data_IF_992450044301
#
_entry.id   IF_992450044301
#
_cell.length_a   1.000
_cell.length_b   1.000
_cell.length_c   1.000
_cell.angle_alpha   90.00
_cell.angle_beta   90.00
_cell.angle_gamma   90.00
#
_symmetry.space_group_name_H-M   'P 1'
#
loop_
_entity.id
_entity.type
_entity.pdbx_description
1 polymer ?
#
# COMPACT_ATOMS: atom_id res chain seq x y z
N UNK A 1 -3.30 16.57 14.71
CA UNK A 1 -3.99 17.97 14.66
C UNK A 1 -5.17 17.42 13.99
N UNK A 2 -6.60 18.17 14.81
CA UNK A 2 -7.63 17.96 14.15
C UNK A 2 -8.10 18.85 12.96
N UNK A 3 -8.94 18.01 12.15
CA UNK A 3 -9.31 19.19 10.77
C UNK A 3 -10.80 18.58 10.73
N UNK A 4 -10.95 19.75 9.60
CA UNK A 4 -12.37 19.40 8.90
C UNK A 4 -11.99 18.78 7.44
N UNK A 5 -12.94 18.21 7.01
CA UNK A 5 -12.97 17.65 5.33
C UNK A 5 -13.20 19.24 4.45
N UNK A 6 -12.59 19.16 3.72
CA UNK A 6 -12.09 20.60 2.90
C UNK A 6 -11.81 21.76 3.30
N UNK A 7 -10.98 21.53 3.98
CA UNK A 7 -10.52 22.78 4.95
C UNK A 7 -8.60 22.53 4.30
N UNK A 8 -8.03 23.62 4.67
CA UNK A 8 -6.42 23.74 4.46
C UNK A 8 -5.48 22.45 4.72
N UNK A 9 -6.17 21.82 5.85
CA UNK A 9 -5.13 20.50 6.36
C UNK A 9 -5.94 19.48 5.52
N UNK A 10 -7.03 19.41 5.60
CA UNK A 10 -7.42 18.29 4.39
C UNK A 10 -6.77 18.26 3.30
N UNK A 11 -6.77 19.22 2.77
CA UNK A 11 -6.29 19.46 1.31
C UNK A 11 -4.70 19.16 1.29
N UNK A 12 -3.79 19.36 1.99
CA UNK A 12 -2.75 18.97 2.14
C UNK A 12 -2.42 17.56 2.73
N UNK A 13 -3.77 16.84 3.07
CA UNK A 13 -3.33 15.88 3.24
C UNK A 13 -3.54 14.99 2.30
N UNK A 14 -4.85 14.95 1.48
CA UNK A 14 -4.99 14.68 0.31
C UNK A 14 -4.07 14.57 -0.81
N UNK A 15 -3.30 15.98 -0.92
CA UNK A 15 -1.81 16.16 -1.71
C UNK A 15 -0.69 15.04 -1.60
N UNK A 16 -0.35 14.79 -0.33
CA UNK A 16 0.17 13.87 0.34
C UNK A 16 0.36 12.35 0.30
N UNK A 17 -1.17 11.84 0.41
CA UNK A 17 -2.06 10.91 0.21
C UNK A 17 -1.78 10.01 -1.38
N UNK A 18 -2.22 11.08 -2.06
CA UNK A 18 -2.19 11.39 -3.55
C UNK A 18 -0.57 10.40 -3.82
N UNK A 19 0.22 11.40 -3.57
CA UNK A 19 1.60 11.26 -3.40
C UNK A 19 2.26 9.74 -3.16
N UNK A 20 1.55 9.66 -1.87
CA UNK A 20 1.94 8.36 -0.96
C UNK A 20 1.54 7.06 -1.97
N UNK A 21 0.26 7.52 -2.51
CA UNK A 21 0.03 6.39 -3.17
C UNK A 21 0.33 5.99 -4.70
N UNK A 22 0.81 7.13 -5.40
CA UNK A 22 2.05 7.12 -6.82
C UNK A 22 2.77 6.51 -6.52
N UNK A 23 3.58 6.60 -5.29
CA UNK A 23 4.82 5.66 -5.13
C UNK A 23 4.58 4.54 -4.95
N UNK A 24 3.12 4.07 -4.37
CA UNK A 24 2.64 2.63 -4.18
C UNK A 24 2.54 2.19 -5.37
N UNK A 25 1.78 2.96 -6.57
CA UNK A 25 1.40 2.48 -7.60
C UNK A 25 2.60 1.87 -8.79
N UNK A 26 3.61 3.13 -8.51
CA UNK A 26 5.00 3.11 -9.56
C UNK A 26 5.24 1.78 -8.72
N UNK A 27 5.83 1.89 -7.47
CA UNK A 27 6.42 0.53 -7.38
C UNK A 27 5.85 -1.26 -6.94
N UNK A 28 4.58 -0.76 -7.47
CA UNK A 28 3.85 -2.16 -7.79
C UNK A 28 4.21 -2.49 -8.99
N UNK A 29 4.02 -1.48 -9.99
CA UNK A 29 4.23 -1.29 -11.49
C UNK A 29 5.84 -2.21 -12.31
N UNK A 30 6.59 -1.40 -10.95
CA UNK A 30 7.96 -1.94 -11.28
C UNK A 30 8.42 -3.36 -10.56
N UNK A 31 7.80 -3.88 -9.39
CA UNK A 31 7.70 -5.29 -9.39
C UNK A 31 6.97 -5.71 -10.36
N UNK A 32 6.12 -5.98 -10.64
CA UNK A 32 5.08 -6.57 -12.00
C UNK A 32 5.85 -6.58 -13.17
N UNK A 33 6.50 -5.60 -13.50
CA UNK A 33 7.86 -5.25 -14.81
C UNK A 33 9.15 -6.17 -14.65
N UNK A 34 9.45 -6.35 -13.14
CA UNK A 34 10.91 -7.69 -13.11
C UNK A 34 10.21 -8.90 -12.93
N UNK A 35 9.18 -8.95 -12.25
CA UNK A 35 8.42 -10.27 -12.70
C UNK A 35 8.35 -10.98 -13.78
N UNK A 36 8.07 -10.25 -14.80
CA UNK A 36 7.50 -10.48 -15.49
C UNK A 36 8.71 -10.68 -16.70
N UNK A 37 9.77 -9.82 -16.46
CA UNK A 37 11.37 -10.21 -17.19
C UNK A 37 11.93 -11.21 -16.66
N UNK A 38 11.69 -11.42 -15.04
CA UNK A 38 12.24 -12.79 -14.72
C UNK A 38 11.18 -14.11 -15.08
N UNK A 39 10.12 -14.18 -15.64
CA UNK A 39 9.57 -14.95 -16.33
C UNK A 39 9.87 -15.62 -18.24
N UNK A 40 9.77 -14.41 -18.69
CA UNK A 40 10.42 -14.12 -19.87
C UNK A 40 12.01 -14.27 -20.44
N UNK A 41 12.53 -13.32 -19.90
CA UNK A 41 14.33 -13.69 -20.21
C UNK A 41 15.03 -14.46 -18.97
N UNK A 42 14.58 -15.14 -17.91
CA UNK A 42 15.06 -15.66 -17.09
C UNK A 42 15.19 -15.14 -15.76
N UNK A 43 16.20 -15.67 -14.71
CA UNK A 43 16.45 -14.98 -13.23
C UNK A 43 18.02 -14.64 -13.56
N UNK A 44 18.08 -13.06 -13.03
CA UNK A 44 19.76 -12.79 -12.76
C UNK A 44 19.72 -12.15 -11.36
N UNK A 45 20.78 -12.29 -10.56
CA UNK A 45 20.66 -11.69 -9.64
C UNK A 45 20.15 -10.21 -9.36
N UNK A 46 20.84 -9.40 -9.90
CA UNK A 46 20.30 -8.31 -10.42
C UNK A 46 18.85 -8.32 -10.24
N UNK A 47 18.39 -8.90 -11.21
CA UNK A 47 16.86 -8.88 -11.22
C UNK A 47 15.82 -9.31 -10.09
N UNK A 48 16.49 -10.21 -9.75
CA UNK A 48 16.24 -10.91 -8.39
C UNK A 48 16.22 -9.90 -7.47
N UNK A 49 17.47 -9.04 -6.81
CA UNK A 49 17.86 -7.73 -6.25
C UNK A 49 16.58 -6.74 -6.44
N UNK A 50 15.91 -6.42 -7.44
CA UNK A 50 15.19 -5.17 -8.33
C UNK A 50 13.83 -5.74 -7.96
N UNK A 51 13.55 -6.50 -8.12
CA UNK A 51 11.83 -7.15 -7.74
C UNK A 51 12.04 -6.95 -6.16
N UNK A 52 13.08 -7.45 -5.08
CA UNK A 52 12.91 -7.84 -4.41
C UNK A 52 12.66 -6.49 -3.50
N UNK A 53 13.12 -5.32 -3.93
CA UNK A 53 13.57 -4.05 -3.69
C UNK A 53 12.00 -3.28 -3.63
N UNK A 54 11.51 -3.44 -5.25
CA UNK A 54 10.07 -2.86 -5.86
C UNK A 54 9.32 -3.57 -5.01
N UNK A 55 9.14 -4.84 -4.72
CA UNK A 55 7.91 -5.32 -3.55
C UNK A 55 8.09 -4.74 -2.66
N UNK A 56 9.23 -4.34 -1.47
CA UNK A 56 9.07 -4.03 -0.40
C UNK A 56 9.09 -2.96 -0.27
N UNK A 57 8.97 -2.07 -1.42
CA UNK A 57 8.70 -0.26 -1.63
C UNK A 57 7.25 -0.64 -1.48
N UNK A 58 6.68 -1.27 -2.33
CA UNK A 58 5.12 -1.49 -2.65
C UNK A 58 4.47 -1.73 -1.04
N UNK A 59 5.13 -2.78 -0.41
CA UNK A 59 4.29 -3.24 0.70
C UNK A 59 4.47 -1.89 2.09
N UNK A 60 5.60 -0.72 2.00
CA UNK A 60 6.18 0.20 2.83
C UNK A 60 5.03 0.84 2.41
N UNK A 61 4.80 1.81 1.27
CA UNK A 61 3.84 2.85 0.55
C UNK A 61 2.91 2.37 0.33
N UNK A 62 2.29 1.36 0.67
CA UNK A 62 1.18 0.81 0.42
C UNK A 62 0.25 0.93 2.20
N UNK A 63 1.52 0.66 3.17
CA UNK A 63 1.04 0.68 4.04
C UNK A 63 1.07 2.22 5.08
N UNK A 64 1.79 3.04 4.40
CA UNK A 64 1.78 4.44 4.82
C UNK A 64 0.81 4.72 4.24
N UNK A 65 0.34 4.68 2.58
CA UNK A 65 -1.07 5.04 2.57
C UNK A 65 -2.05 4.98 3.28
N UNK A 66 -2.72 3.63 3.62
CA UNK A 66 -3.41 3.29 4.52
C UNK A 66 -3.50 4.02 5.97
N UNK A 67 -2.54 4.23 6.32
CA UNK A 67 -2.10 5.01 7.73
C UNK A 67 -2.42 6.22 7.35
N UNK A 68 -1.94 7.10 6.33
CA UNK A 68 -2.86 8.31 6.13
C UNK A 68 -4.49 8.15 5.65
N UNK A 69 -5.16 7.76 5.10
CA UNK A 69 -6.33 7.41 5.05
C UNK A 69 -7.04 7.42 6.16
N UNK A 70 -6.57 5.97 6.95
CA UNK A 70 -7.12 6.50 8.74
C UNK A 70 -7.20 7.30 9.36
N UNK A 71 -5.89 8.16 9.30
CA UNK A 71 -5.75 9.82 9.60
C UNK A 71 -6.85 10.50 9.23
N UNK A 72 -6.88 10.19 8.15
CA UNK A 72 -7.84 11.34 7.10
C UNK A 72 -9.32 11.00 7.61
N UNK A 73 -10.07 9.43 7.65
CA UNK A 73 -11.47 9.07 8.17
C UNK A 73 -11.40 9.62 9.51
N UNK A 74 -10.57 9.77 10.61
CA UNK A 74 -10.47 10.03 11.60
C UNK A 74 -10.73 11.49 11.77
N UNK A 75 -10.65 11.68 10.89
CA UNK A 75 -10.47 13.98 10.92
C UNK A 75 -9.31 14.42 11.72
N UNK A 76 -8.36 13.51 11.59
CA UNK A 76 -6.99 13.75 12.68
C UNK A 76 -6.01 13.41 12.09
N UNK A 77 -4.89 14.20 12.26
CA UNK A 77 -2.94 14.39 11.33
C UNK A 77 -2.66 12.92 11.93
N UNK A 78 -3.23 12.78 13.32
CA UNK A 78 -2.81 11.65 13.93
C UNK A 78 -4.26 10.80 14.33
N UNK A 79 -3.71 8.94 13.75
CA UNK A 79 -4.84 8.42 14.07
C UNK A 79 -5.43 8.23 15.53
N UNK A 80 -4.82 7.94 16.38
CA UNK A 80 -4.94 8.32 17.70
C UNK A 80 -4.61 8.84 18.88
N UNK A 81 -4.69 9.05 19.78
CA UNK A 81 -4.22 9.68 21.05
C UNK A 81 -3.58 8.65 21.90
N UNK A 82 -3.66 7.39 21.44
CA UNK A 82 -3.36 6.26 22.74
C UNK A 82 -1.54 6.38 22.44
N UNK A 83 -1.01 5.22 23.38
CA UNK A 83 0.26 4.90 23.11
C UNK A 83 0.30 3.35 23.06
N UNK A 84 1.55 3.14 22.47
CA UNK A 84 2.01 1.24 22.44
C UNK A 84 1.07 0.59 22.06
N UNK A 85 0.97 -0.55 22.94
CA UNK A 85 -0.11 -1.85 22.37
C UNK A 85 -1.33 -0.97 21.91
N UNK A 86 -2.00 -0.44 22.60
CA UNK A 86 -3.47 0.33 22.49
C UNK A 86 -3.55 0.97 21.28
N UNK A 87 -1.94 1.72 20.69
CA UNK A 87 -2.35 2.37 19.52
C UNK A 87 -1.97 1.36 18.36
N UNK A 88 -1.15 0.18 18.63
CA UNK A 88 -1.26 -0.55 17.71
C UNK A 88 -2.59 -1.28 17.20
N UNK A 89 -3.05 -2.12 18.27
CA UNK A 89 -4.09 -2.63 18.23
C UNK A 89 -5.28 -1.56 17.31
N UNK A 90 -5.24 -0.38 17.58
CA UNK A 90 -6.31 0.37 16.97
C UNK A 90 -5.66 0.36 15.17
N UNK A 91 -4.39 0.47 14.55
CA UNK A 91 -3.91 0.49 13.69
C UNK A 91 -4.06 -0.81 13.12
N UNK A 92 -3.88 -1.93 13.59
CA UNK A 92 -3.58 -3.03 13.05
C UNK A 92 -5.60 -3.98 12.80
N UNK A 93 -6.01 -2.93 14.07
CA UNK A 93 -7.85 -3.19 13.78
C UNK A 93 -8.22 -2.96 12.43
N UNK A 94 -7.54 -1.41 12.27
CA UNK A 94 -8.27 -0.63 10.68
C UNK A 94 -7.74 -1.44 9.70
N UNK A 95 -6.83 -2.19 9.56
CA UNK A 95 -6.00 -2.84 8.05
C UNK A 95 -7.06 -4.48 7.82
N UNK A 96 -6.83 -4.73 8.96
CA UNK A 96 -7.79 -6.17 9.11
C UNK A 96 -9.25 -6.02 9.04
N UNK A 97 -9.67 -4.98 9.26
CA UNK A 97 -11.40 -4.37 9.18
C UNK A 97 -11.48 -4.21 7.58
N UNK A 98 -10.56 -3.61 6.84
CA UNK A 98 -10.52 -3.29 5.78
C UNK A 98 -10.31 -4.40 4.96
N UNK A 99 -9.30 -4.83 4.84
CA UNK A 99 -9.43 -6.27 4.00
C UNK A 99 -10.39 -7.27 4.41
N UNK A 100 -10.78 -7.82 5.56
CA UNK A 100 -11.82 -8.39 5.65
C UNK A 100 -13.10 -7.84 4.53
N UNK A 101 -13.23 -6.37 4.97
CA UNK A 101 -14.59 -6.40 3.84
C UNK A 101 -14.71 -6.67 2.53
N UNK A 102 -13.33 -6.41 2.04
CA UNK A 102 -13.25 -5.85 0.63
C UNK A 102 -13.33 -8.18 0.34
N UNK A 103 -13.05 -8.81 1.14
CA UNK A 103 -13.36 -9.91 0.97
C UNK A 103 -14.37 -10.40 0.87
N UNK A 104 -15.12 -9.83 2.14
CA UNK A 104 -16.58 -10.12 2.04
C UNK A 104 -17.55 -9.05 0.97
N UNK A 105 -17.09 -7.95 0.70
CA UNK A 105 -17.70 -7.06 -0.40
C UNK A 105 -17.83 -8.20 -1.76
N UNK A 106 -16.46 -8.97 -2.27
CA UNK A 106 -16.24 -9.92 -2.93
C UNK A 106 -17.19 -11.23 -2.95
N UNK A 107 -17.43 -11.76 -2.12
CA UNK A 107 -17.73 -13.08 -2.00
C UNK A 107 -19.24 -12.60 -2.00
N UNK A 108 -19.90 -11.77 -1.32
CA UNK A 108 -21.33 -11.35 -1.49
C UNK A 108 -21.37 -10.82 -3.00
N UNK A 109 -20.75 -10.20 -3.49
CA UNK A 109 -21.22 -9.73 -4.62
C UNK A 109 -21.37 -11.00 -6.02
N UNK A 110 -20.60 -12.03 -6.11
CA UNK A 110 -20.20 -13.62 -6.45
C UNK A 110 -22.10 -14.26 -6.29
N UNK A 111 -22.35 -14.25 -4.84
CA UNK A 111 -22.94 -14.92 -4.41
C UNK A 111 -24.58 -14.22 -4.73
N UNK A 112 -24.64 -13.29 -5.41
CA UNK A 112 -25.81 -12.39 -5.56
C UNK A 112 -25.80 -12.04 -7.33
N UNK A 113 -24.57 -12.96 -7.72
CA UNK A 113 -24.41 -12.52 -9.46
C UNK A 113 -24.18 -11.30 -9.69
N UNK A 114 -23.89 -10.33 -8.91
CA UNK A 114 -23.17 -9.39 -9.68
C UNK A 114 -21.64 -8.84 -9.72
N UNK A 115 -21.11 -9.77 -9.26
CA UNK A 115 -19.56 -9.85 -9.38
C UNK A 115 -19.69 -10.06 -11.18
N UNK A 116 -18.36 -8.92 -11.16
CA UNK A 116 -17.54 -8.48 -12.87
C UNK A 116 -17.24 -10.40 -12.91
N UNK A 117 -17.02 -10.59 -14.35
CA UNK A 117 -16.76 -11.43 -14.96
C UNK A 117 -15.00 -12.10 -14.64
N UNK A 118 -14.44 -10.80 -14.70
CA UNK A 118 -13.13 -10.99 -14.06
C UNK A 118 -12.95 -11.36 -12.70
N UNK A 119 -13.49 -11.38 -12.00
CA UNK A 119 -13.67 -11.44 -10.76
C UNK A 119 -13.12 -13.24 -10.57
N UNK A 120 -12.60 -13.48 -9.69
CA UNK A 120 -12.26 -14.75 -9.32
C UNK A 120 -13.35 -15.70 -8.99
N UNK A 121 -12.98 -17.35 -8.95
CA UNK A 121 -14.11 -18.02 -8.00
C UNK A 121 -13.62 -17.48 -6.63
N UNK A 122 -14.83 -18.12 -6.14
CA UNK A 122 -15.28 -17.69 -4.74
C UNK A 122 -14.62 -18.16 -3.63
N UNK A 123 -14.09 -19.16 -3.81
CA UNK A 123 -12.94 -19.93 -3.01
C UNK A 123 -11.45 -18.82 -2.93
N UNK A 124 -11.73 -18.04 -3.47
CA UNK A 124 -10.63 -16.90 -3.34
C UNK A 124 -11.04 -15.71 -2.18
N UNK A 125 -12.31 -15.82 -1.88
CA UNK A 125 -12.75 -14.20 -1.45
C UNK A 125 -13.51 -15.53 -0.04
N UNK A 126 -14.17 -16.75 -0.11
CA UNK A 126 -15.00 -17.17 1.35
C UNK A 126 -13.66 -17.90 1.84
N UNK A 127 -12.90 -16.87 2.52
CA UNK A 127 -11.81 -17.57 3.61
C UNK A 127 -11.82 -15.58 4.53
N UNK A 128 -11.38 -16.24 5.70
CA UNK A 128 -11.03 -14.96 6.77
C UNK A 128 -9.77 -14.78 6.61
N UNK A 129 -9.57 -12.92 6.87
CA UNK A 129 -8.09 -12.91 6.59
C UNK A 129 -7.16 -13.38 7.64
N UNK A 130 -6.00 -13.56 7.64
CA UNK A 130 -5.44 -14.47 8.52
C UNK A 130 -5.18 -13.34 9.77
N UNK A 131 -5.39 -13.37 10.55
CA UNK A 131 -5.37 -12.71 12.15
C UNK A 131 -3.97 -12.26 12.47
N UNK A 132 -3.32 -12.60 11.98
CA UNK A 132 -1.31 -11.96 11.96
C UNK A 132 -1.00 -10.92 11.31
N UNK A 133 -2.27 -11.04 10.01
CA UNK A 133 -1.97 -9.91 8.53
C UNK A 133 -1.75 -8.81 8.69
N UNK A 134 -2.36 -8.25 9.69
CA UNK A 134 -2.26 -6.41 10.06
C UNK A 134 -0.85 -6.12 10.44
N UNK A 135 -0.29 -7.36 11.71
CA UNK A 135 0.78 -7.32 12.75
C UNK A 135 2.32 -7.50 11.78
N UNK A 136 2.23 -8.35 11.12
CA UNK A 136 3.34 -9.10 9.51
C UNK A 136 3.38 -8.09 8.81
N UNK A 137 2.53 -7.61 8.39
CA UNK A 137 2.30 -6.30 7.66
C UNK A 137 3.37 -4.88 8.03
N UNK A 138 2.69 -4.49 9.64
CA UNK A 138 3.68 -3.67 9.58
C UNK A 138 5.01 -4.17 10.30
N UNK A 139 5.37 -5.31 10.71
CA UNK A 139 6.60 -5.53 11.09
C UNK A 139 7.55 -5.76 9.97
N UNK A 140 6.76 -6.04 8.67
CA UNK A 140 7.59 -6.15 7.09
C UNK A 140 7.83 -5.15 6.87
N UNK A 141 6.66 -4.09 6.76
CA UNK A 141 7.18 -2.72 6.62
C UNK A 141 8.56 -1.85 7.49
N UNK A 142 8.22 -2.19 8.77
CA UNK A 142 9.47 -1.57 9.89
C UNK A 142 10.58 -2.30 9.59
N UNK A 143 10.66 -3.37 9.15
CA UNK A 143 11.95 -4.73 8.94
C UNK A 143 12.72 -4.26 7.80
N UNK A 144 11.64 -3.67 6.49
CA UNK A 144 12.57 -4.00 5.41
C UNK A 144 12.89 -2.42 4.86
N UNK A 145 12.51 -1.08 5.64
CA UNK A 145 12.83 -0.01 4.88
C UNK A 145 13.56 0.73 6.21
N UNK A 146 13.62 0.73 7.76
CA UNK A 146 14.00 1.05 8.69
C UNK A 146 15.39 0.95 9.12
N UNK A 147 15.66 -0.17 8.76
CA UNK A 147 16.98 -0.37 9.44
C UNK A 147 18.03 -1.44 9.04
N UNK A 148 19.31 -1.52 8.85
CA UNK A 148 20.39 -1.98 8.02
C UNK A 148 20.86 -2.79 9.26
N UNK A 149 19.80 -3.87 9.69
CA UNK A 149 20.20 -4.87 10.53
C UNK A 149 20.60 -6.16 9.86
N UNK A 150 21.22 -7.10 10.60
CA UNK A 150 21.68 -8.25 9.57
C UNK A 150 20.52 -9.22 10.06
N UNK A 151 19.67 -9.11 10.95
CA UNK A 151 18.58 -9.69 10.51
C UNK A 151 17.46 -9.61 9.64
N UNK A 152 17.70 -8.73 8.59
CA UNK A 152 16.90 -8.63 7.73
C UNK A 152 17.26 -9.97 6.34
N UNK A 153 18.47 -10.04 6.69
CA UNK A 153 19.31 -10.89 6.20
C UNK A 153 18.75 -12.70 6.52
N UNK A 154 18.41 -12.65 7.43
CA UNK A 154 18.41 -14.12 8.31
C UNK A 154 16.93 -14.48 8.61
N UNK A 155 15.82 -13.43 8.88
CA UNK A 155 14.49 -13.66 9.76
C UNK A 155 13.54 -12.86 9.43
N UNK A 156 13.96 -12.07 7.87
CA UNK A 156 13.00 -11.60 7.48
C UNK A 156 12.37 -12.30 6.06
N UNK A 157 11.89 -13.61 5.99
CA UNK A 157 11.33 -14.35 4.95
C UNK A 157 10.18 -13.36 3.39
N UNK A 158 11.10 -12.66 2.92
CA UNK A 158 9.82 -12.01 1.65
C UNK A 158 9.25 -12.98 1.07
N UNK A 159 9.79 -14.29 0.57
CA UNK A 159 9.31 -15.38 0.26
C UNK A 159 7.85 -15.54 0.59
N UNK A 160 7.94 -16.13 2.63
CA UNK A 160 7.01 -16.67 3.17
C UNK A 160 6.13 -15.59 3.36
N UNK A 161 6.28 -14.01 3.61
CA UNK A 161 4.85 -12.93 3.59
C UNK A 161 4.36 -12.93 2.44
N UNK A 162 5.08 -13.22 0.91
CA UNK A 162 4.44 -13.08 -0.17
C UNK A 162 3.67 -14.04 -0.83
N UNK A 163 3.77 -15.69 -0.41
CA UNK A 163 3.25 -16.69 -0.47
C UNK A 163 1.86 -16.02 0.53
N UNK A 164 2.40 -15.76 2.18
CA UNK A 164 0.93 -15.94 2.93
C UNK A 164 -0.03 -14.44 2.20
N UNK A 165 0.39 -13.18 2.61
CA UNK A 165 -0.16 -12.31 2.41
C UNK A 165 -0.40 -11.73 0.91
N UNK A 166 0.23 -11.60 0.10
CA UNK A 166 0.57 -11.08 -1.58
C UNK A 166 -1.27 -10.77 -1.87
N UNK A 167 -1.96 -11.75 -1.86
CA UNK A 167 -3.56 -11.83 -2.47
C UNK A 167 -4.18 -10.68 -1.06
N UNK A 168 -4.17 -10.40 -0.44
CA UNK A 168 -4.74 -9.32 0.75
C UNK A 168 -3.99 -7.95 0.39
N UNK A 169 -2.90 -7.55 -0.08
CA UNK A 169 -1.71 -6.86 -0.28
C UNK A 169 -2.61 -6.13 -1.57
N UNK A 170 -2.70 -7.04 -2.80
CA UNK A 170 -2.89 -7.14 -4.08
C UNK A 170 -4.83 -6.35 -4.23
N UNK A 171 -5.43 -7.20 -3.31
CA UNK A 171 -7.15 -6.63 -2.74
C UNK A 171 -6.89 -5.35 -2.31
N UNK A 172 -5.86 -4.72 -1.31
CA UNK A 172 -6.06 -3.17 -0.91
C UNK A 172 -5.86 -2.10 -1.53
N UNK A 173 -4.42 -2.61 -2.03
CA UNK A 173 -4.29 -1.86 -3.74
C UNK A 173 -4.98 -1.40 -4.56
N UNK A 174 -5.85 -2.68 -5.18
CA UNK A 174 -7.24 -2.82 -6.20
C UNK A 174 -8.39 -1.75 -5.68
N UNK A 175 -8.42 -2.12 -4.64
CA UNK A 175 -9.73 -1.02 -3.95
C UNK A 175 -9.45 0.41 -4.15
N UNK A 176 -7.66 0.57 -3.29
CA UNK A 176 -7.83 2.18 -3.37
C UNK A 176 -7.34 2.44 -4.59
N UNK A 177 -6.71 1.84 -5.83
CA UNK A 177 -6.72 2.47 -6.93
C UNK A 177 -8.12 3.36 -7.54
N UNK A 178 -8.73 2.68 -7.41
CA UNK A 178 -10.70 3.02 -7.84
C UNK A 178 -11.00 4.85 -7.65
N UNK A 179 -10.56 4.95 -6.60
CA UNK A 179 -10.32 5.98 -5.43
C UNK A 179 -9.29 7.12 -5.65
N UNK A 180 -7.95 6.64 -5.63
CA UNK A 180 -6.53 7.64 -6.04
C UNK A 180 -5.56 7.30 -7.06
N UNK A 181 -5.91 6.24 -7.89
CA UNK A 181 -5.47 5.96 -8.92
C UNK A 181 -5.85 6.89 -10.06
N UNK A 182 -6.52 7.47 -10.11
CA UNK A 182 -7.42 7.93 -11.61
C UNK A 182 -6.22 9.44 -11.43
N UNK A 183 -5.36 9.01 -12.53
CA UNK A 183 -4.45 10.57 -13.22
C UNK A 183 -5.47 11.01 -14.26
N UNK A 184 -6.25 12.59 -14.03
CA UNK A 184 -6.06 13.33 -15.17
C UNK A 184 -5.31 13.53 -16.03
N UNK A 185 -6.31 14.15 -17.29
CA UNK A 185 -5.34 14.33 -18.94
C UNK A 185 -3.47 15.28 -17.97
N UNK A 186 -4.07 15.99 -16.71
CA UNK A 186 -2.66 16.37 -16.33
C UNK A 186 -2.22 15.76 -14.96
N UNK A 187 -0.89 15.62 -14.62
CA UNK A 187 -0.70 14.95 -13.29
C UNK A 187 -0.74 16.27 -12.24
N UNK A 188 -1.13 15.48 -11.37
CA UNK A 188 -1.69 17.08 -10.05
C UNK A 188 -0.61 17.42 -9.67
N UNK A 189 -0.62 18.56 -9.01
CA UNK A 189 0.51 19.67 -8.57
C UNK A 189 0.82 19.04 -6.95
N UNK A 190 1.61 18.51 -6.61
CA UNK A 190 2.16 17.94 -5.20
C UNK A 190 2.71 18.52 -4.61
N UNK A 191 2.80 19.80 -4.72
CA UNK A 191 3.42 21.30 -4.17
C UNK A 191 4.70 21.21 -4.13
N UNK A 192 5.39 20.57 -3.35
CA UNK A 192 7.18 21.07 -2.69
C UNK A 192 7.30 19.72 -3.50
N UNK A 193 6.73 18.73 -4.03
CA UNK A 193 7.29 18.06 -4.89
C UNK A 193 7.65 18.01 -6.32
N UNK A 194 6.56 18.99 -6.50
CA UNK A 194 6.41 19.48 -7.84
C UNK A 194 7.99 20.96 -8.02
N UNK A 195 7.87 21.61 -6.88
CA UNK A 195 8.93 22.76 -6.89
C UNK A 195 10.28 22.30 -6.79
N UNK A 196 10.46 20.91 -6.38
CA UNK A 196 11.80 20.76 -6.33
C UNK A 196 12.44 20.04 -7.57
N UNK A 197 11.26 19.85 -8.45
CA UNK A 197 11.77 18.86 -9.99
C UNK A 197 11.88 20.35 -11.13
N UNK A 198 11.07 21.63 -10.67
CA UNK A 198 11.46 22.97 -11.24
C UNK A 198 12.80 23.58 -10.48
N UNK A 199 13.22 23.36 -9.58
CA UNK A 199 14.55 24.26 -9.12
C UNK A 199 15.44 22.99 -9.60
N UNK A 200 15.53 21.78 -10.08
CA UNK A 200 16.45 21.11 -10.49
C UNK A 200 16.79 21.48 -12.00
N UNK A 201 15.32 21.68 -13.13
CA UNK A 201 15.34 21.98 -14.13
C UNK A 201 16.08 24.02 -14.29
N UNK A 202 15.65 24.44 -13.11
CA UNK A 202 16.21 25.81 -13.58
C UNK A 202 17.91 26.06 -12.94
N UNK A 203 18.46 25.14 -12.53
CA UNK A 203 19.52 25.36 -12.49
C UNK A 203 20.45 24.75 -13.36
N UNK A 204 19.75 23.66 -14.20
CA UNK A 204 21.05 23.31 -15.27
C UNK A 204 20.74 23.68 -16.58
N UNK A 205 19.48 24.59 -16.11
CA UNK A 205 19.10 25.73 -17.80
C UNK A 205 20.38 27.04 -17.92
#
# INVERSE_FOLDING_TARGET
MKFNTGDTVDGDHCTVLTHEFFRCDDSFKEFARYAEQMIIQGQTREISYRTYNAYTNFIHHLYEFLMGCHARDAGNTEITNKKGEERTKIIEGYVMHHAQRIMDQYRDAIKNGTAPSWVNHISCYDVTVPAEFAKDFREFRNKAVGHVAHERASTLSLTEFYHKYHKYLYLLYTDSIHWWGKRSDEFPDLKEITEFSVMLSSENA
#
